data_IF_848691838784
#
_entry.id   IF_848691838784
#
_cell.length_a   1.000
_cell.length_b   1.000
_cell.length_c   1.000
_cell.angle_alpha   90.00
_cell.angle_beta   90.00
_cell.angle_gamma   90.00
#
_symmetry.space_group_name_H-M   'P 1'
#
loop_
_entity.id
_entity.type
_entity.pdbx_description
1 polymer ?
#
# COMPACT_ATOMS: atom_id res chain seq x y z
N UNK A 1 7.33 0.65 -2.20
CA UNK A 1 6.67 -0.26 -1.54
C UNK A 1 5.25 0.06 -0.36
N UNK A 2 4.59 -0.99 -0.14
CA UNK A 2 3.53 -0.70 0.57
C UNK A 2 2.46 0.44 -0.20
N UNK A 3 2.32 0.00 -1.18
CA UNK A 3 1.96 1.01 -2.70
C UNK A 3 0.43 1.17 -1.89
N UNK A 4 -0.36 0.71 -1.26
CA UNK A 4 -2.08 0.77 -0.67
C UNK A 4 -2.73 1.31 -2.26
N UNK A 5 -3.27 2.27 -2.29
CA UNK A 5 -3.78 3.05 -3.29
C UNK A 5 -3.04 3.78 -4.30
N UNK A 6 -1.44 3.25 -4.45
CA UNK A 6 -0.81 3.42 -5.38
C UNK A 6 -0.41 5.60 -5.63
N UNK A 7 -1.14 6.15 -5.07
CA UNK A 7 -0.43 7.39 -5.10
C UNK A 7 0.40 7.88 -5.47
N UNK A 8 1.93 7.42 -4.78
CA UNK A 8 3.08 8.20 -4.88
C UNK A 8 3.41 7.51 -6.16
N UNK A 9 3.36 6.36 -6.28
CA UNK A 9 3.86 5.68 -7.40
C UNK A 9 3.35 5.87 -8.77
N UNK A 10 1.83 6.37 -8.85
CA UNK A 10 1.36 6.80 -9.82
C UNK A 10 1.63 7.88 -10.01
N UNK A 11 2.09 8.80 -9.04
CA UNK A 11 2.32 10.48 -9.74
C UNK A 11 3.87 10.42 -10.19
N UNK A 12 5.10 9.15 -9.21
CA UNK A 12 6.19 9.18 -10.32
C UNK A 12 6.00 8.58 -11.30
N UNK A 13 5.33 7.98 -11.78
CA UNK A 13 5.28 7.29 -13.34
C UNK A 13 4.45 8.31 -14.15
N UNK A 14 3.88 9.10 -13.68
CA UNK A 14 3.35 10.58 -14.50
C UNK A 14 4.18 11.66 -14.62
N UNK A 15 5.42 11.11 -13.98
CA UNK A 15 6.44 12.18 -13.77
C UNK A 15 7.88 11.47 -15.01
N UNK A 16 7.21 10.46 -15.55
CA UNK A 16 8.37 9.57 -16.32
C UNK A 16 9.34 8.52 -16.15
N UNK A 17 8.97 8.34 -14.37
CA UNK A 17 9.75 7.16 -13.57
C UNK A 17 8.95 6.11 -14.31
N UNK A 18 9.86 5.09 -14.44
CA UNK A 18 9.82 3.32 -14.57
C UNK A 18 9.57 3.22 -13.20
N UNK A 19 8.06 2.40 -12.92
CA UNK A 19 7.77 2.62 -11.78
C UNK A 19 7.58 0.56 -11.44
N UNK A 20 7.82 0.26 -10.65
CA UNK A 20 7.20 -1.19 -9.88
C UNK A 20 6.34 -1.08 -8.52
N UNK A 21 5.36 -1.13 -8.61
CA UNK A 21 4.46 -1.35 -7.23
C UNK A 21 4.61 -2.15 -6.45
N UNK A 22 4.35 -2.34 -5.03
CA UNK A 22 4.23 -3.58 -4.32
C UNK A 22 3.60 -3.37 -3.27
N UNK A 23 2.67 -4.08 -2.64
CA UNK A 23 2.05 -4.57 -1.60
C UNK A 23 2.15 -5.79 -0.91
N UNK A 24 1.29 -6.34 0.16
CA UNK A 24 2.03 -7.75 0.39
C UNK A 24 0.78 -8.94 -0.47
N UNK A 25 1.48 -9.58 -0.57
CA UNK A 25 1.18 -11.16 -1.39
C UNK A 25 0.35 -11.52 -0.76
N UNK A 26 0.42 -11.68 0.70
CA UNK A 26 -1.00 -12.15 1.59
C UNK A 26 -2.11 -11.36 1.74
N UNK A 27 -2.39 -10.15 0.96
CA UNK A 27 -3.59 -9.63 0.79
C UNK A 27 -3.40 -9.22 -0.44
N UNK A 28 -4.00 -10.32 -1.86
CA UNK A 28 -4.09 -10.05 -2.79
C UNK A 28 -5.32 -8.99 -3.25
N UNK A 29 -6.23 -8.56 -2.35
CA UNK A 29 -7.08 -7.62 -2.58
C UNK A 29 -6.07 -5.62 -2.52
N UNK A 30 -5.16 -5.98 -2.16
CA UNK A 30 -4.48 -4.74 -2.15
C UNK A 30 -3.63 -4.41 -3.71
N UNK A 31 -3.00 -5.49 -3.86
CA UNK A 31 -2.45 -5.93 -5.49
C UNK A 31 -3.54 -5.18 -6.51
N UNK A 32 -4.95 -6.25 -6.38
CA UNK A 32 -5.67 -5.38 -7.01
C UNK A 32 -6.07 -3.86 -7.33
N UNK A 33 -6.20 -3.27 -6.29
CA UNK A 33 -6.66 -1.90 -5.78
C UNK A 33 -5.24 -1.48 -6.57
N UNK A 34 -3.73 -1.76 -6.57
CA UNK A 34 -3.30 -1.20 -6.95
C UNK A 34 -3.09 -0.77 -8.63
N UNK A 35 -3.36 -2.60 -9.48
CA UNK A 35 -3.80 -2.40 -10.44
C UNK A 35 -5.15 -1.78 -10.83
N UNK A 36 -5.88 -1.76 -10.48
CA UNK A 36 -7.59 -0.68 -10.95
C UNK A 36 -7.03 1.23 -10.82
N UNK A 37 -6.23 1.37 -9.63
CA UNK A 37 -5.77 2.69 -9.24
C UNK A 37 -4.31 3.29 -10.69
N UNK A 38 -3.79 2.35 -11.20
CA UNK A 38 -2.97 2.25 -12.58
C UNK A 38 -3.80 2.31 -13.74
N UNK A 39 -4.86 1.87 -14.32
CA UNK A 39 -5.45 1.65 -15.20
C UNK A 39 -6.48 2.75 -14.99
N UNK A 40 -7.15 3.34 -13.84
CA UNK A 40 -8.14 4.49 -13.45
C UNK A 40 -7.04 5.95 -13.76
N UNK A 41 -5.57 5.77 -13.78
CA UNK A 41 -4.85 6.70 -14.25
C UNK A 41 -4.42 6.81 -15.25
N UNK A 42 -4.58 6.13 -16.67
CA UNK A 42 -4.36 5.53 -17.64
C UNK A 42 -2.46 5.44 -17.92
N UNK A 43 -2.27 4.09 -16.49
CA UNK A 43 -1.03 3.67 -16.47
C UNK A 43 -0.64 2.32 -17.05
N UNK A 44 -1.24 1.47 -17.70
CA UNK A 44 -1.22 -0.03 -17.54
C UNK A 44 -0.40 -0.88 -17.88
N UNK A 45 0.79 -0.07 -17.79
CA UNK A 45 2.19 -0.77 -18.00
C UNK A 45 3.31 -0.42 -16.83
N UNK A 46 2.16 0.00 -15.79
CA UNK A 46 3.08 0.31 -14.48
C UNK A 46 2.68 -1.40 -14.10
N UNK A 47 4.10 -2.12 -13.58
CA UNK A 47 3.66 -3.31 -13.01
C UNK A 47 3.47 -3.31 -11.40
N UNK A 48 2.87 -4.33 -11.15
CA UNK A 48 2.47 -4.75 -9.81
C UNK A 48 2.80 -6.10 -9.11
N UNK A 49 3.60 -6.23 -7.99
CA UNK A 49 4.55 -7.23 -7.67
C UNK A 49 4.16 -7.57 -6.09
N UNK A 50 3.78 -8.66 -5.52
CA UNK A 50 3.46 -9.25 -4.37
C UNK A 50 4.94 -8.85 -3.89
N UNK A 51 4.98 -8.10 -2.49
CA UNK A 51 6.18 -7.88 -2.00
C UNK A 51 5.48 -7.70 -0.48
N UNK A 52 5.57 -9.15 0.16
CA UNK A 52 5.34 -9.07 1.74
C UNK A 52 6.76 -8.98 2.86
N UNK A 53 6.47 -7.81 3.59
CA UNK A 53 7.94 -7.16 4.05
C UNK A 53 8.08 -8.38 5.11
N UNK A 54 9.94 -8.64 5.47
CA UNK A 54 10.34 -9.31 6.33
C UNK A 54 10.42 -10.62 5.36
N UNK A 55 9.71 -10.97 4.57
CA UNK A 55 9.77 -12.26 3.78
C UNK A 55 10.61 -12.08 2.65
N UNK A 56 11.61 -13.21 2.13
CA UNK A 56 11.95 -13.30 0.98
C UNK A 56 11.84 -13.72 -0.21
N UNK A 57 10.50 -13.35 -1.08
CA UNK A 57 9.82 -14.16 -2.38
C UNK A 57 10.94 -14.24 -3.56
N UNK A 58 10.81 -15.38 -4.21
CA UNK A 58 11.01 -15.42 -5.51
C UNK A 58 10.26 -14.24 -6.20
N UNK A 59 9.25 -13.25 -6.47
CA UNK A 59 8.95 -12.16 -6.86
C UNK A 59 10.02 -11.02 -6.29
N UNK A 60 10.02 -11.16 -5.32
CA UNK A 60 11.44 -10.02 -4.86
C UNK A 60 12.81 -10.34 -5.38
N UNK A 61 13.16 -11.48 -5.59
CA UNK A 61 14.57 -11.85 -6.04
C UNK A 61 14.23 -11.28 -7.57
N UNK A 62 13.33 -11.56 -8.01
CA UNK A 62 13.21 -10.95 -9.63
C UNK A 62 13.07 -9.54 -10.07
N UNK A 63 13.37 -9.34 -8.87
CA UNK A 63 13.24 -7.48 -8.98
C UNK A 63 14.24 -7.06 -8.86
N UNK A 64 14.60 -6.17 -10.45
CA UNK A 64 15.70 -5.36 -11.09
C UNK A 64 16.51 -4.61 -9.77
N UNK A 65 17.77 -4.00 -9.90
CA UNK A 65 18.21 -3.48 -9.00
C UNK A 65 17.21 -1.58 -9.00
N UNK A 66 17.01 -1.34 -7.65
CA UNK A 66 16.11 -0.11 -7.91
C UNK A 66 16.76 1.49 -7.67
N UNK A 67 16.63 2.29 -8.40
CA UNK A 67 17.77 3.67 -7.47
C UNK A 67 16.60 4.30 -6.48
N UNK A 68 15.50 3.92 -6.70
CA UNK A 68 14.60 4.78 -5.44
C UNK A 68 13.84 4.05 -5.06
N UNK A 69 13.67 4.01 -3.72
CA UNK A 69 12.61 3.09 -2.90
C UNK A 69 11.46 3.97 -2.21
N UNK A 70 10.42 4.32 -2.63
CA UNK A 70 9.46 4.81 -2.14
C UNK A 70 8.29 4.27 -1.21
N UNK A 71 7.55 4.63 0.04
CA UNK A 71 7.15 4.31 0.93
C UNK A 71 6.62 4.87 1.84
N UNK A 72 5.02 5.48 1.68
CA UNK A 72 4.22 6.40 2.10
C UNK A 72 3.90 6.43 3.27
N UNK A 73 3.86 6.58 4.34
CA UNK A 73 2.97 6.23 5.99
C UNK A 73 3.58 4.97 5.98
N UNK A 74 4.33 4.39 6.17
CA UNK A 74 5.01 2.96 5.99
C UNK A 74 5.35 2.53 7.67
N UNK A 75 5.83 3.75 8.18
CA UNK A 75 6.25 3.68 9.54
C UNK A 75 4.92 4.07 10.87
N UNK A 76 4.66 3.05 11.08
CA UNK A 76 3.09 3.55 12.31
C UNK A 76 3.79 2.61 13.42
N UNK A 77 3.57 3.07 14.69
CA UNK A 77 3.21 2.42 15.85
C UNK A 77 2.82 0.96 15.74
N UNK A 78 3.65 0.25 16.22
CA UNK A 78 3.14 -1.10 16.58
C UNK A 78 1.84 -0.86 17.76
N UNK A 79 1.10 -1.64 17.33
CA UNK A 79 -0.20 -1.62 18.25
C UNK A 79 -0.02 -2.64 19.44
N UNK A 80 0.70 -1.91 20.52
CA UNK A 80 0.96 -2.83 21.79
C UNK A 80 2.10 -3.04 22.23
N UNK A 81 3.03 -1.95 21.47
CA UNK A 81 5.11 -1.75 22.33
C UNK A 81 4.85 -1.48 23.67
N UNK A 82 3.87 -1.66 24.10
CA UNK A 82 3.89 -1.09 25.89
C UNK A 82 5.27 -1.67 26.37
N UNK A 83 6.37 -0.61 25.96
CA UNK A 83 7.55 -0.42 26.69
C UNK A 83 6.74 -0.05 28.47
N UNK A 84 6.52 -1.18 29.59
CA UNK A 84 5.99 -0.76 30.75
C UNK A 84 6.99 0.03 31.18
N UNK A 85 6.52 1.82 30.92
CA UNK A 85 7.06 3.02 32.17
C UNK A 85 5.77 2.60 32.87
N UNK A 86 6.49 2.86 34.10
CA UNK A 86 5.54 2.81 35.29
C UNK A 86 4.39 4.19 35.19
N UNK A 87 2.99 4.36 34.87
CA UNK A 87 2.66 5.31 34.39
C UNK A 87 2.00 6.02 33.47
N UNK A 88 0.56 5.87 32.95
CA UNK A 88 -0.25 6.42 32.54
C UNK A 88 0.04 5.43 31.08
N UNK A 89 -1.35 5.06 30.97
CA UNK A 89 -2.44 4.68 29.76
C UNK A 89 -2.42 5.76 28.73
N UNK A 90 -1.73 6.03 27.72
CA UNK A 90 -2.06 7.40 26.53
C UNK A 90 -2.73 6.68 25.64
N UNK A 91 -4.03 6.58 25.63
CA UNK A 91 -4.90 6.08 24.42
C UNK A 91 -4.85 7.03 23.40
N UNK A 92 -3.98 6.82 22.22
CA UNK A 92 -3.36 7.52 21.33
C UNK A 92 -4.80 6.93 19.73
N UNK A 93 -5.61 7.76 19.21
CA UNK A 93 -6.79 7.03 18.69
C UNK A 93 -5.96 6.98 17.08
N UNK A 94 -4.96 5.61 17.11
CA UNK A 94 -4.19 5.06 15.65
C UNK A 94 -5.24 4.55 15.15
N UNK A 95 -6.54 4.63 14.12
CA UNK A 95 -6.43 3.89 12.71
C UNK A 95 -7.79 4.93 12.04
N UNK A 96 -7.87 4.95 10.89
CA UNK A 96 -8.97 5.31 10.20
C UNK A 96 -9.77 3.73 10.35
N UNK A 97 -10.56 3.77 10.59
CA UNK A 97 -11.55 2.72 10.51
C UNK A 97 -12.05 1.90 9.12
N UNK A 98 -11.64 0.58 8.39
CA UNK A 98 -11.94 0.52 7.22
C UNK A 98 -13.49 1.23 6.83
N UNK A 99 -13.06 1.54 5.38
CA UNK A 99 -13.96 2.13 5.11
C UNK A 99 -15.42 1.58 4.64
N UNK A 100 -16.04 1.72 4.94
CA UNK A 100 -17.59 1.31 5.31
C UNK A 100 -18.15 0.93 4.02
N UNK A 101 -17.99 0.10 3.35
CA UNK A 101 -19.37 -0.25 1.90
C UNK A 101 -19.98 0.55 1.12
N UNK A 102 -20.08 1.49 1.14
CA UNK A 102 -21.83 2.56 0.79
C UNK A 102 -22.79 1.19 0.06
N UNK A 103 -23.32 0.44 0.30
CA UNK A 103 -24.27 0.09 -0.35
C UNK A 103 -25.47 1.22 -0.21
N UNK A 104 -25.14 2.02 -1.22
CA UNK A 104 -26.24 2.86 -1.43
C UNK A 104 -25.88 3.30 -2.89
N UNK A 105 -26.39 2.52 -4.10
CA UNK A 105 -26.60 3.07 -5.37
C UNK A 105 -28.05 3.33 -5.43
N UNK A 106 -28.31 4.52 -5.20
CA UNK A 106 -30.32 4.40 -5.90
C UNK A 106 -30.35 4.46 -7.28
N UNK A 107 -31.35 3.35 -7.43
CA UNK A 107 -32.06 2.67 -8.80
C UNK A 107 -32.20 4.03 -9.41
N UNK A 108 -31.25 3.52 -10.69
CA UNK A 108 -31.47 4.04 -12.24
C UNK A 108 -32.34 3.35 -12.52
N UNK A 109 -33.70 3.84 -12.83
CA UNK A 109 -34.62 3.24 -13.81
C UNK A 109 -34.66 3.49 -14.82
#
# INVERSE_FOLDING_TARGET
IGAGVSLPGILAAKCGAEVILSDSSELPHCLEICRQSCWMNNLPQVDVIGLTWGHISQDLLAVPPQDIILASDVFFEPEGLSVGLPGGELTVPGRCPPAERSQNVPGIQ
#
